data_IF_748352384356
#
_entry.id   IF_748352384356
#
_cell.length_a   1.000
_cell.length_b   1.000
_cell.length_c   1.000
_cell.angle_alpha   90.00
_cell.angle_beta   90.00
_cell.angle_gamma   90.00
#
_symmetry.space_group_name_H-M   'P 1'
#
loop_
_entity.id
_entity.type
_entity.pdbx_description
1 polymer ?
#
# COMPACT_ATOMS: atom_id res chain seq x y z
N UNK A 1 13.41 -15.45 -1.94
CA UNK A 1 13.67 -14.69 -1.05
C UNK A 1 12.71 -14.08 -0.09
N UNK A 2 12.78 -14.56 0.90
CA UNK A 2 11.53 -13.51 1.66
C UNK A 2 11.66 -11.87 2.26
N UNK A 3 11.81 -11.00 1.80
CA UNK A 3 12.13 -9.83 2.33
C UNK A 3 11.94 -9.17 4.07
N UNK A 4 12.04 -9.56 4.69
CA UNK A 4 11.51 -9.45 6.31
C UNK A 4 10.52 -8.39 6.35
N UNK A 5 11.18 -7.02 6.00
CA UNK A 5 9.57 -5.87 5.98
C UNK A 5 8.43 -6.37 5.47
N UNK A 6 8.48 -7.24 4.34
CA UNK A 6 7.07 -7.94 4.01
C UNK A 6 7.14 -8.58 5.12
N UNK A 7 7.55 -9.18 5.42
CA UNK A 7 6.89 -10.35 6.75
C UNK A 7 6.49 -9.81 7.74
N UNK A 8 7.09 -8.37 8.31
CA UNK A 8 6.86 -7.71 9.22
C UNK A 8 5.24 -7.39 8.77
N UNK A 9 5.46 -6.67 7.85
CA UNK A 9 4.37 -5.82 7.07
C UNK A 9 3.21 -6.37 7.56
N UNK A 10 3.14 -7.90 7.03
CA UNK A 10 1.92 -8.56 6.93
C UNK A 10 1.41 -9.36 8.69
N UNK A 11 2.33 -9.02 9.37
CA UNK A 11 2.18 -9.66 10.91
C UNK A 11 1.50 -8.71 11.68
N UNK A 12 2.38 -7.56 11.59
CA UNK A 12 2.30 -6.47 12.70
C UNK A 12 1.40 -4.98 11.43
N UNK A 13 1.42 -4.82 10.78
CA UNK A 13 0.76 -3.53 10.24
C UNK A 13 -0.45 -4.43 9.14
N UNK A 14 -0.69 -4.79 8.48
CA UNK A 14 -1.70 -5.48 7.83
C UNK A 14 -3.52 -5.40 8.88
N UNK A 15 -3.07 -6.34 10.26
CA UNK A 15 -4.01 -6.72 10.97
C UNK A 15 -4.65 -5.15 11.24
N UNK A 16 -3.72 -4.31 11.39
CA UNK A 16 -4.22 -2.63 11.97
C UNK A 16 -4.68 -2.26 10.58
N UNK A 17 -4.36 -2.49 9.36
CA UNK A 17 -5.07 -1.34 8.40
C UNK A 17 -6.81 -1.96 8.16
N UNK A 18 -6.86 -3.55 8.27
CA UNK A 18 -7.89 -4.11 8.33
C UNK A 18 -9.02 -3.42 9.37
N UNK A 19 -8.28 -3.23 10.41
CA UNK A 19 -9.40 -2.91 11.32
C UNK A 19 -9.25 -1.41 11.64
N UNK A 20 -8.68 -0.55 11.23
CA UNK A 20 -8.75 1.22 11.20
C UNK A 20 -9.44 1.11 9.68
N UNK A 21 -9.39 1.18 8.76
CA UNK A 21 -9.75 1.13 7.38
C UNK A 21 -10.34 0.56 6.02
N UNK A 22 -10.22 -0.96 6.86
CA UNK A 22 -11.09 -1.98 6.30
C UNK A 22 -11.07 -2.02 4.99
N UNK A 23 -10.09 -2.38 4.20
CA UNK A 23 -9.33 -1.97 2.65
C UNK A 23 -10.46 -2.92 2.32
N UNK A 24 -10.76 -2.97 0.81
CA UNK A 24 -11.12 -3.92 0.07
C UNK A 24 -9.41 -4.58 -0.51
N UNK A 25 -8.95 -3.56 -0.77
CA UNK A 25 -7.60 -4.29 -2.03
C UNK A 25 -6.38 -3.58 -1.00
N UNK A 26 -5.23 -4.63 -0.80
CA UNK A 26 -4.06 -3.99 -0.13
C UNK A 26 -2.68 -4.75 -1.28
N UNK A 27 -2.30 -4.09 -1.80
CA UNK A 27 -1.25 -4.52 -2.55
C UNK A 27 0.32 -3.94 -2.33
N UNK A 28 1.03 -4.73 -2.55
CA UNK A 28 2.82 -4.86 -1.99
C UNK A 28 3.41 -4.42 -3.41
N UNK A 29 3.93 -3.62 -3.65
CA UNK A 29 4.76 -3.57 -5.04
C UNK A 29 6.35 -2.95 -4.69
N UNK A 30 6.63 -2.43 -6.18
CA UNK A 30 8.29 -1.33 -5.80
C UNK A 30 9.35 -2.30 -5.66
N UNK A 31 10.66 -2.10 -5.44
CA UNK A 31 12.28 -2.74 -5.21
C UNK A 31 11.94 -3.83 -4.15
N UNK A 32 11.38 -4.24 -3.07
CA UNK A 32 10.95 -4.75 -1.90
C UNK A 32 10.38 -6.13 -2.63
N UNK A 33 9.63 -5.95 -2.73
CA UNK A 33 8.65 -6.84 -3.76
C UNK A 33 9.78 -7.67 -4.79
N UNK A 34 10.40 -6.73 -5.51
CA UNK A 34 10.81 -7.16 -6.99
C UNK A 34 12.22 -7.68 -7.13
N UNK A 35 12.41 -7.36 -5.44
CA UNK A 35 13.81 -7.73 -4.74
C UNK A 35 15.35 -7.43 -5.32
N UNK A 36 14.98 -5.96 -5.88
CA UNK A 36 16.21 -5.31 -6.29
C UNK A 36 16.12 -3.74 -5.21
N UNK A 37 15.73 -4.09 -3.68
CA UNK A 37 15.85 -3.24 -2.90
C UNK A 37 17.55 -3.10 -1.98
N UNK A 38 17.52 -2.05 -1.18
CA UNK A 38 18.45 -1.83 -0.70
C UNK A 38 18.02 -1.93 0.90
N UNK A 39 18.90 -1.75 1.99
CA UNK A 39 18.92 -1.56 3.56
C UNK A 39 17.69 -0.65 3.61
N UNK A 40 17.73 0.51 3.33
CA UNK A 40 16.82 1.85 3.35
C UNK A 40 15.85 2.21 2.55
N UNK A 41 15.69 1.07 1.54
CA UNK A 41 14.20 1.32 0.81
C UNK A 41 13.13 1.24 1.65
N UNK A 42 12.03 1.88 0.78
CA UNK A 42 10.60 1.80 1.93
C UNK A 42 10.12 0.70 1.32
N UNK A 43 8.80 0.00 1.48
CA UNK A 43 7.82 -0.60 1.54
C UNK A 43 6.55 -0.01 0.59
N UNK A 44 6.82 0.41 -0.81
CA UNK A 44 5.04 0.74 -1.48
C UNK A 44 4.03 -0.43 -1.45
N UNK A 45 3.49 0.69 -0.91
CA UNK A 45 1.91 -0.12 -0.66
C UNK A 45 0.69 0.59 -1.14
N UNK A 46 -0.06 0.06 -1.80
CA UNK A 46 -1.39 0.39 -2.04
C UNK A 46 -2.48 0.19 -1.29
N UNK A 47 -3.01 1.27 -0.81
CA UNK A 47 -4.39 1.01 -0.08
C UNK A 47 -5.61 1.43 -0.48
N UNK A 48 -6.60 -0.06 -1.02
CA UNK A 48 -7.77 0.34 -1.66
C UNK A 48 -9.27 0.54 -0.39
N UNK A 49 -9.49 1.82 0.11
CA UNK A 49 -10.68 1.80 0.90
C UNK A 49 -11.77 3.03 0.67
N UNK A 50 -12.82 2.33 0.83
CA UNK A 50 -14.01 3.48 0.54
C UNK A 50 -14.38 4.32 2.11
N UNK A 51 -13.35 4.31 2.85
CA UNK A 51 -13.15 5.20 4.16
C UNK A 51 -12.23 6.11 3.50
N UNK A 52 -11.71 6.35 2.28
CA UNK A 52 -11.37 7.74 1.67
C UNK A 52 -11.76 8.13 1.15
N UNK A 53 -13.51 8.07 0.92
CA UNK A 53 -13.67 8.52 0.02
C UNK A 53 -14.03 10.32 0.50
N UNK A 54 -14.34 10.97 1.68
CA UNK A 54 -14.31 11.89 1.99
C UNK A 54 -12.95 13.13 2.49
N UNK A 55 -11.93 11.85 2.61
CA UNK A 55 -10.49 12.74 3.27
C UNK A 55 -10.01 13.25 1.64
N UNK A 56 -9.43 14.50 1.65
CA UNK A 56 -8.29 14.63 0.59
C UNK A 56 -7.66 13.66 0.23
N UNK A 57 -7.43 13.83 -1.22
CA UNK A 57 -5.70 12.86 -1.41
C UNK A 57 -4.69 13.03 -0.97
N UNK A 58 -4.12 14.11 -0.27
CA UNK A 58 -3.04 14.57 0.64
C UNK A 58 -2.93 14.35 1.43
N UNK A 59 -4.21 14.48 2.21
CA UNK A 59 -4.15 14.01 3.73
C UNK A 59 -4.66 12.50 4.36
N UNK A 60 -4.67 12.07 3.10
CA UNK A 60 -4.59 10.18 3.25
C UNK A 60 -3.52 9.35 3.54
N UNK A 61 -2.53 10.10 3.58
CA UNK A 61 -1.09 9.05 3.57
C UNK A 61 -0.40 9.75 5.30
N UNK A 62 -0.77 10.99 5.32
CA UNK A 62 -0.63 11.37 6.65
C UNK A 62 -2.19 10.97 7.44
N UNK A 63 -2.70 10.69 7.41
CA UNK A 63 -3.85 10.16 7.73
C UNK A 63 -3.26 8.47 8.28
N UNK A 64 -3.12 7.71 7.32
CA UNK A 64 -2.70 6.20 7.65
C UNK A 64 -1.37 6.18 8.62
N UNK A 65 -0.20 7.11 8.03
CA UNK A 65 1.06 7.33 9.18
C UNK A 65 0.89 7.69 10.70
N UNK A 66 -0.11 8.57 10.87
CA UNK A 66 -0.73 9.17 11.89
C UNK A 66 -1.41 7.94 12.85
N UNK A 67 -2.16 7.37 12.61
CA UNK A 67 -2.54 5.93 13.02
C UNK A 67 -1.93 4.63 12.94
N UNK A 68 -1.14 4.06 12.29
CA UNK A 68 -0.26 3.27 11.91
C UNK A 68 1.10 3.46 12.20
N UNK A 69 2.01 3.85 13.47
CA UNK A 69 3.57 4.06 13.62
C UNK A 69 4.58 2.86 13.30
N UNK A 70 5.33 2.96 12.54
CA UNK A 70 6.14 2.03 12.01
C UNK A 70 7.74 2.10 12.68
N UNK A 71 8.24 1.16 12.39
CA UNK A 71 10.23 1.49 12.69
C UNK A 71 10.31 1.35 11.32
N UNK A 72 10.25 1.19 10.50
CA UNK A 72 10.17 1.34 8.76
C UNK A 72 9.84 2.36 8.13
N UNK A 73 10.15 2.42 6.82
CA UNK A 73 9.71 3.41 5.94
C UNK A 73 8.72 2.71 4.77
N UNK A 74 7.56 3.23 4.91
CA UNK A 74 6.13 2.85 4.00
C UNK A 74 5.85 3.62 2.86
N UNK A 75 5.36 4.10 1.89
CA UNK A 75 5.09 5.01 0.96
C UNK A 75 3.33 3.76 0.83
N UNK A 76 2.15 4.90 1.25
CA UNK A 76 1.20 4.72 1.24
C UNK A 76 0.33 4.98 0.04
N UNK A 77 0.30 4.70 -0.94
CA UNK A 77 -0.85 4.98 -2.31
C UNK A 77 -2.10 4.98 -2.07
N UNK A 78 -2.98 5.80 -1.59
CA UNK A 78 -4.41 5.47 -0.92
C UNK A 78 -5.91 5.82 -1.49
N UNK A 79 -6.70 5.43 -2.24
CA UNK A 79 -7.57 5.43 -2.89
C UNK A 79 -8.99 5.06 -2.48
N UNK A 80 -9.86 5.77 -3.33
CA UNK A 80 -11.34 5.06 -2.95
C UNK A 80 -11.02 3.58 -4.34
N UNK A 81 -12.03 2.67 -4.19
CA UNK A 81 -12.19 1.55 -5.23
C UNK A 81 -12.38 2.50 -6.39
N UNK A 82 -13.33 3.62 -6.38
CA UNK A 82 -13.88 4.61 -7.59
C UNK A 82 -12.17 5.31 -8.38
N UNK A 83 -11.87 5.28 -7.70
CA UNK A 83 -10.28 6.19 -7.90
C UNK A 83 -9.52 5.25 -8.47
N UNK A 84 -9.24 3.91 -7.70
CA UNK A 84 -8.08 3.07 -8.17
C UNK A 84 -8.56 2.29 -9.68
N UNK A 85 -9.89 2.05 -9.63
CA UNK A 85 -10.28 2.11 -11.37
C UNK A 85 -9.85 2.92 -12.53
N UNK A 86 -9.88 3.94 -12.11
CA UNK A 86 -9.96 5.01 -12.73
C UNK A 86 -8.73 5.03 -12.99
N UNK A 87 -7.57 4.87 -12.04
CA UNK A 87 -6.36 5.39 -12.11
C UNK A 87 -5.51 4.40 -12.38
N UNK A 88 -5.72 3.04 -12.52
CA UNK A 88 -5.20 1.93 -13.34
C UNK A 88 -4.80 1.98 -14.88
N UNK A 89 -5.70 2.69 -15.72
CA UNK A 89 -4.80 3.48 -16.94
C UNK A 89 -4.22 4.31 -17.02
N UNK A 90 -4.14 5.53 -15.56
CA UNK A 90 -3.37 7.09 -15.81
C UNK A 90 -2.49 7.47 -15.20
N UNK A 91 -2.22 6.48 -13.95
CA UNK A 91 -1.13 6.63 -13.44
C UNK A 91 0.14 5.38 -13.84
N UNK A 92 1.11 6.04 -14.13
CA UNK A 92 2.05 5.16 -14.50
C UNK A 92 2.61 4.13 -13.33
N UNK A 93 2.86 5.07 -12.29
CA UNK A 93 3.16 4.20 -10.59
C UNK A 93 2.15 3.14 -10.93
N UNK A 94 0.52 3.02 -10.94
CA UNK A 94 -0.48 2.19 -10.80
C UNK A 94 -0.20 1.27 -11.97
N UNK A 95 0.09 1.50 -12.73
CA UNK A 95 0.16 0.64 -13.95
C UNK A 95 1.55 -0.35 -13.94
N UNK A 96 2.71 0.15 -13.53
CA UNK A 96 3.85 -0.53 -13.68
C UNK A 96 3.96 -1.35 -12.06
N UNK A 97 2.90 -0.80 -10.24
CA UNK A 97 2.40 -1.70 -10.02
C UNK A 97 1.28 -3.17 -10.25
N UNK A 98 0.84 -2.75 -10.95
CA UNK A 98 -0.38 -3.87 -11.39
C UNK A 98 0.05 -5.03 -12.62
N UNK A 99 1.04 -4.36 -13.21
CA UNK A 99 1.85 -4.88 -14.71
C UNK A 99 3.06 -5.30 -14.22
N UNK A 100 3.86 -5.20 -13.22
CA UNK A 100 4.93 -5.63 -12.88
C UNK A 100 4.93 -6.61 -11.54
N UNK A 101 5.82 -6.91 -11.09
CA UNK A 101 5.81 -7.67 -9.76
C UNK A 101 5.04 -7.16 -8.64
N UNK A 102 4.40 -7.79 -8.07
CA UNK A 102 3.33 -7.65 -6.76
C UNK A 102 2.88 -8.47 -6.51
N UNK A 103 2.11 -8.27 -5.15
CA UNK A 103 1.55 -9.10 -4.16
C UNK A 103 0.21 -8.47 -3.51
N UNK A 104 -0.98 -8.94 -3.86
CA UNK A 104 -2.04 -9.10 -2.97
C UNK A 104 -2.15 -9.63 -2.11
N UNK A 105 -2.20 -8.51 -0.88
CA UNK A 105 -2.29 -9.37 0.31
C UNK A 105 -4.13 -9.28 0.43
N UNK A 106 -4.43 -8.38 0.24
CA UNK A 106 -6.02 -8.07 0.68
C UNK A 106 -6.53 -8.25 -0.53
N UNK A 107 -7.85 -8.65 -0.75
CA UNK A 107 -8.05 -8.54 -2.61
C UNK A 107 -8.20 -9.59 -3.02
N UNK A 108 -8.78 -9.99 -4.53
CA UNK A 108 -8.65 -11.02 -5.53
C UNK A 108 -8.11 -11.21 -6.56
#
# INVERSE_FOLDING_TARGET
MNDPIIEVFRLEILPKLIDLFQPEDVILFGSRVQGTTHDESDLDVIVVSECFRDVPQHERFPLVRKRIRTGYSIDYLCYTPEEFERMKTRSSVLENALTGPHQAVIGT
#
